data_IF_634808624327
#
_entry.id   IF_634808624327
#
_cell.length_a   1.000
_cell.length_b   1.000
_cell.length_c   1.000
_cell.angle_alpha   90.00
_cell.angle_beta   90.00
_cell.angle_gamma   90.00
#
_symmetry.space_group_name_H-M   'P 1'
#
loop_
_entity.id
_entity.type
_entity.pdbx_description
1 polymer ?
#
# COMPACT_ATOMS: atom_id res chain seq x y z
N UNK A 1 -20.80 40.19 -11.50
CA UNK A 1 -20.03 39.55 -12.43
C UNK A 1 -19.06 38.61 -11.69
N UNK A 2 -19.13 37.32 -12.22
CA UNK A 2 -18.56 36.19 -11.41
C UNK A 2 -17.13 36.12 -11.32
N UNK A 3 -16.94 35.78 -9.66
CA UNK A 3 -15.69 35.69 -9.51
C UNK A 3 -14.94 34.08 -10.07
N UNK A 4 -14.02 34.02 -10.64
CA UNK A 4 -13.21 33.03 -10.94
C UNK A 4 -12.29 32.53 -10.22
N UNK A 5 -12.71 31.60 -9.18
CA UNK A 5 -11.90 31.14 -8.30
C UNK A 5 -10.94 30.21 -9.18
N UNK A 6 -9.92 30.54 -9.47
CA UNK A 6 -8.85 29.97 -9.98
C UNK A 6 -8.61 28.47 -9.11
N UNK A 7 -9.33 27.76 -9.41
CA UNK A 7 -8.71 26.06 -9.11
C UNK A 7 -6.76 25.87 -8.71
N UNK A 8 -6.91 25.99 -7.60
CA UNK A 8 -5.43 25.97 -7.41
C UNK A 8 -5.81 23.74 -7.51
N UNK A 9 -4.44 24.10 -8.48
CA UNK A 9 -3.86 22.65 -8.41
C UNK A 9 -3.97 21.52 -7.19
N UNK A 10 -4.32 20.57 -6.84
CA UNK A 10 -3.61 19.78 -5.62
C UNK A 10 -2.23 19.54 -6.07
N UNK A 11 -1.54 19.47 -4.94
CA UNK A 11 -0.57 19.38 -4.99
C UNK A 11 0.24 17.86 -5.53
N UNK A 12 0.99 17.72 -6.27
CA UNK A 12 1.28 16.74 -7.30
C UNK A 12 2.21 15.30 -6.73
N UNK A 13 1.80 15.08 -5.24
CA UNK A 13 2.56 14.11 -4.82
C UNK A 13 1.85 13.38 -3.64
N UNK A 14 0.45 13.53 -3.47
CA UNK A 14 -0.28 12.58 -2.89
C UNK A 14 -0.95 11.98 -3.31
N UNK A 15 -0.58 10.60 -4.06
CA UNK A 15 -1.38 9.42 -4.36
C UNK A 15 -2.18 8.61 -3.65
N UNK A 16 -3.22 8.40 -3.50
CA UNK A 16 -4.01 7.35 -2.64
C UNK A 16 -4.52 6.42 -3.40
N UNK A 17 -4.52 4.98 -2.38
CA UNK A 17 -5.16 3.76 -2.83
C UNK A 17 -6.38 3.64 -2.01
N UNK A 18 -7.15 3.31 -3.02
CA UNK A 18 -8.06 2.57 -1.92
C UNK A 18 -8.73 1.08 -2.48
N UNK A 19 -8.78 0.40 -1.59
CA UNK A 19 -8.49 -1.06 -1.73
C UNK A 19 -10.32 -1.54 -1.37
N UNK A 20 -10.71 -2.25 -2.25
CA UNK A 20 -12.23 -2.44 -1.75
C UNK A 20 -12.17 -3.98 -1.79
N UNK A 21 -12.89 -4.87 -1.16
CA UNK A 21 -12.77 -6.41 -0.72
C UNK A 21 -15.02 -7.03 -0.78
N UNK A 22 -14.71 -7.68 -1.80
CA UNK A 22 -16.00 -8.24 -1.94
C UNK A 22 -15.52 -9.80 -1.93
N UNK A 23 -16.81 -10.08 -1.15
CA UNK A 23 -16.67 -12.11 -0.84
C UNK A 23 -18.38 -11.44 -2.04
N UNK A 24 -18.42 -12.62 -2.65
CA UNK A 24 -19.71 -13.06 -3.60
C UNK A 24 -20.33 -14.10 -3.22
N UNK A 25 -21.97 -14.12 -2.45
CA UNK A 25 -22.24 -15.32 -2.40
C UNK A 25 -22.18 -16.32 -3.89
N UNK A 26 -22.61 -17.58 -3.64
CA UNK A 26 -22.64 -18.57 -4.48
C UNK A 26 -23.52 -18.37 -5.50
N UNK A 27 -23.66 -17.81 -6.99
CA UNK A 27 -24.54 -17.90 -8.03
C UNK A 27 -24.80 -16.45 -7.93
N UNK A 28 -24.12 -15.36 -7.21
CA UNK A 28 -24.20 -14.49 -7.73
C UNK A 28 -23.42 -13.60 -8.56
N UNK A 29 -22.11 -14.66 -9.14
CA UNK A 29 -21.20 -14.23 -9.66
C UNK A 29 -21.26 -13.36 -10.82
N UNK A 30 -22.34 -13.55 -12.01
CA UNK A 30 -22.44 -12.71 -12.73
C UNK A 30 -23.06 -11.08 -12.78
N UNK A 31 -24.14 -11.81 -11.91
CA UNK A 31 -24.85 -10.40 -11.66
C UNK A 31 -23.92 -9.27 -10.58
N UNK A 32 -22.82 -9.67 -9.89
CA UNK A 32 -21.84 -8.66 -9.35
C UNK A 32 -20.88 -8.66 -10.44
N UNK A 33 -20.41 -9.68 -11.20
CA UNK A 33 -19.72 -8.51 -12.67
C UNK A 33 -20.07 -7.79 -13.17
N UNK A 34 -21.38 -7.89 -13.88
CA UNK A 34 -22.33 -6.74 -14.52
C UNK A 34 -22.12 -5.43 -13.38
N UNK A 35 -22.31 -5.67 -12.09
CA UNK A 35 -22.70 -4.43 -11.13
C UNK A 35 -21.09 -4.03 -10.87
N UNK A 36 -19.71 -4.84 -10.95
CA UNK A 36 -18.26 -4.76 -10.69
C UNK A 36 -18.21 -3.76 -12.53
N UNK A 37 -18.31 -3.77 -13.67
CA UNK A 37 -18.15 -3.46 -14.64
C UNK A 37 -19.10 -1.74 -14.52
N UNK A 38 -20.29 -1.58 -14.40
CA UNK A 38 -20.92 -0.68 -13.74
C UNK A 38 -20.16 0.39 -12.66
N UNK A 39 -19.85 -0.05 -11.53
CA UNK A 39 -19.46 1.01 -10.81
C UNK A 39 -18.13 1.41 -10.91
N UNK A 40 -17.09 0.41 -12.04
CA UNK A 40 -15.75 0.96 -12.24
C UNK A 40 -15.97 1.99 -13.26
N UNK A 41 -16.62 1.84 -14.44
CA UNK A 41 -17.13 3.24 -15.44
C UNK A 41 -17.75 4.32 -14.32
N UNK A 42 -18.44 4.30 -13.21
CA UNK A 42 -18.51 5.26 -12.58
C UNK A 42 -17.64 5.86 -12.28
N UNK A 43 -17.01 5.52 -10.89
CA UNK A 43 -15.69 5.59 -10.06
C UNK A 43 -14.48 6.39 -11.03
N UNK A 44 -14.20 5.69 -12.96
CA UNK A 44 -13.85 6.33 -13.95
C UNK A 44 -14.21 7.48 -14.51
N UNK A 45 -15.49 7.91 -13.89
CA UNK A 45 -15.94 9.37 -14.34
C UNK A 45 -15.87 10.48 -13.50
N UNK A 46 -14.71 9.84 -11.64
CA UNK A 46 -15.06 10.49 -11.01
C UNK A 46 -13.68 11.60 -10.95
N UNK A 47 -13.92 13.18 -10.63
CA UNK A 47 -12.79 13.60 -10.58
C UNK A 47 -11.19 13.34 -9.89
N UNK A 48 -10.10 13.39 -10.06
CA UNK A 48 -9.19 13.02 -9.27
C UNK A 48 -9.24 11.90 -9.56
N UNK A 49 -9.70 10.77 -10.34
CA UNK A 49 -9.53 9.36 -10.37
C UNK A 49 -8.39 8.84 -11.22
N UNK A 50 -7.20 7.79 -10.93
CA UNK A 50 -5.80 7.71 -11.64
C UNK A 50 -6.09 6.78 -12.24
N UNK A 51 -7.15 5.60 -11.88
CA UNK A 51 -7.02 4.19 -12.36
C UNK A 51 -7.57 2.91 -11.37
N UNK A 52 -8.34 1.83 -11.88
CA UNK A 52 -9.05 1.22 -10.88
C UNK A 52 -8.35 -0.79 -11.67
N UNK A 53 -7.32 -1.34 -10.61
CA UNK A 53 -7.63 -2.53 -11.24
C UNK A 53 -8.31 -3.54 -10.50
N UNK A 54 -8.91 -4.46 -10.78
CA UNK A 54 -9.64 -5.45 -10.69
C UNK A 54 -8.73 -7.15 -9.93
N UNK A 55 -8.94 -7.31 -8.81
CA UNK A 55 -7.94 -9.00 -8.66
C UNK A 55 -8.92 -9.93 -8.68
N UNK A 56 -9.15 -10.79 -9.19
CA UNK A 56 -9.85 -12.20 -9.01
C UNK A 56 -9.19 -13.15 -7.95
N UNK A 57 -9.95 -13.70 -6.98
CA UNK A 57 -9.50 -14.73 -6.06
C UNK A 57 -10.42 -15.56 -5.94
N UNK A 58 -9.55 -16.39 -4.51
CA UNK A 58 -11.13 -17.32 -4.37
C UNK A 58 -10.64 -16.93 -2.48
N UNK A 59 -11.51 -17.22 -1.78
CA UNK A 59 -11.71 -17.66 -0.25
C UNK A 59 -12.78 -18.30 0.91
N UNK A 60 -12.13 -18.71 1.17
CA UNK A 60 -13.11 -20.31 1.81
C UNK A 60 -14.15 -20.47 0.85
N UNK A 61 -13.73 -20.81 -0.40
CA UNK A 61 -14.95 -21.21 -1.13
C UNK A 61 -15.67 -20.40 -2.21
N UNK A 62 -15.60 -19.26 -1.78
CA UNK A 62 -16.16 -18.01 -2.61
C UNK A 62 -15.33 -17.57 -3.39
N UNK A 63 -16.02 -17.33 -4.39
CA UNK A 63 -15.29 -15.84 -5.19
C UNK A 63 -14.80 -14.29 -4.60
N UNK A 64 -13.44 -13.90 -4.57
CA UNK A 64 -13.18 -12.80 -4.03
C UNK A 64 -12.71 -11.63 -4.97
N UNK A 65 -13.33 -10.47 -4.86
CA UNK A 65 -12.72 -9.68 -5.49
C UNK A 65 -12.24 -8.41 -4.97
N UNK A 66 -11.07 -8.15 -5.42
CA UNK A 66 -10.00 -6.75 -4.91
C UNK A 66 -9.93 -6.04 -5.55
N UNK A 67 -10.84 -4.75 -5.52
CA UNK A 67 -10.92 -3.62 -6.14
C UNK A 67 -9.83 -2.50 -5.89
N UNK A 68 -9.01 -2.08 -6.50
CA UNK A 68 -8.02 -1.05 -6.33
C UNK A 68 -8.37 -0.01 -7.29
N UNK A 69 -8.56 1.09 -6.44
CA UNK A 69 -8.96 2.22 -6.92
C UNK A 69 -7.54 3.46 -6.34
N UNK A 70 -7.23 4.36 -7.38
CA UNK A 70 -6.16 4.95 -7.35
C UNK A 70 -6.40 6.71 -7.31
N UNK A 71 -6.39 7.06 -6.66
CA UNK A 71 -6.57 8.80 -6.74
C UNK A 71 -5.51 10.11 -6.30
N UNK A 72 -5.92 10.82 -6.90
CA UNK A 72 -4.87 11.91 -7.40
C UNK A 72 -4.43 12.63 -5.68
N UNK A 73 -5.63 12.50 -4.64
CA UNK A 73 -5.47 13.06 -3.54
C UNK A 73 -6.45 12.26 -2.81
N UNK A 74 -6.20 12.46 -0.67
CA UNK A 74 -7.32 12.59 -0.12
C UNK A 74 -8.65 12.92 -0.16
N UNK A 75 -8.38 14.09 -0.97
CA UNK A 75 -10.17 15.23 -1.07
C UNK A 75 -10.58 14.25 -2.35
N UNK A 76 -10.24 13.67 -3.19
CA UNK A 76 -10.61 13.26 -3.82
C UNK A 76 -10.81 11.91 -4.05
N UNK A 77 -10.45 10.77 -3.21
CA UNK A 77 -10.98 10.25 -2.71
C UNK A 77 -12.25 10.45 -2.12
N UNK A 78 -11.88 10.66 -0.79
CA UNK A 78 -13.52 11.40 -0.17
C UNK A 78 -14.58 11.55 -0.63
N UNK A 79 -14.57 12.35 -1.45
CA UNK A 79 -15.98 12.90 -2.58
C UNK A 79 -16.23 11.67 -3.48
N UNK A 80 -15.34 10.77 -3.54
CA UNK A 80 -15.99 9.09 -4.20
C UNK A 80 -16.44 8.43 -2.92
N UNK A 81 -16.96 8.58 -1.69
CA UNK A 81 -16.50 7.61 -1.57
C UNK A 81 -17.65 8.37 -0.57
N UNK A 82 -18.18 9.34 -0.70
CA UNK A 82 -19.50 10.18 0.13
C UNK A 82 -20.26 10.44 -1.20
N UNK A 83 -19.58 9.91 -2.41
CA UNK A 83 -20.97 10.26 -3.71
C UNK A 83 -22.37 9.32 -3.26
N UNK A 84 -22.94 10.06 -3.78
CA UNK A 84 -24.32 9.37 -3.56
C UNK A 84 -24.60 8.34 -4.67
N UNK A 85 -23.96 8.80 -5.65
CA UNK A 85 -23.80 7.51 -6.89
C UNK A 85 -23.44 6.21 -6.08
N UNK A 86 -22.04 6.00 -5.58
CA UNK A 86 -21.48 5.15 -4.81
C UNK A 86 -22.05 4.70 -4.27
N UNK A 87 -23.32 5.23 -2.87
CA UNK A 87 -23.64 4.70 -2.18
C UNK A 87 -25.28 3.91 -2.99
N UNK A 88 -25.50 4.38 -3.72
CA UNK A 88 -27.02 3.75 -4.80
C UNK A 88 -26.00 2.32 -5.07
N UNK A 89 -25.06 2.41 -5.99
CA UNK A 89 -24.42 1.02 -5.93
C UNK A 89 -23.84 -0.06 -5.07
N UNK A 90 -23.38 0.49 -4.47
CA UNK A 90 -23.56 -0.36 -2.97
C UNK A 90 -24.83 -0.87 -2.43
N UNK A 91 -25.55 0.01 -2.35
CA UNK A 91 -27.12 -0.78 -1.80
C UNK A 91 -27.22 -1.59 -2.77
N UNK A 92 -27.21 -1.76 -4.19
CA UNK A 92 -27.42 -2.42 -4.75
C UNK A 92 -26.60 -3.75 -5.22
N UNK A 93 -25.06 -3.98 -4.78
CA UNK A 93 -24.40 -5.24 -4.28
C UNK A 93 -24.46 -5.69 -3.20
N UNK A 94 -24.97 -4.90 -2.19
CA UNK A 94 -25.44 -5.03 -0.31
C UNK A 94 -26.28 -7.26 -0.64
N UNK A 95 -26.93 -7.28 -1.10
CA UNK A 95 -27.25 -8.57 -1.11
C UNK A 95 -26.57 -9.71 -1.78
N UNK A 96 -25.62 -9.35 -2.61
CA UNK A 96 -25.12 -10.07 -3.50
C UNK A 96 -23.52 -10.44 -2.94
N UNK A 97 -23.36 -9.52 -1.57
CA UNK A 97 -22.33 -10.02 -0.79
C UNK A 97 -22.12 -10.63 0.57
N UNK A 98 -21.15 -11.50 0.74
CA UNK A 98 -21.63 -12.20 1.85
C UNK A 98 -20.95 -12.00 2.85
N UNK A 99 -20.18 -11.15 2.64
CA UNK A 99 -19.63 -9.92 4.18
C UNK A 99 -19.97 -8.91 4.31
N UNK A 100 -20.67 -7.92 3.22
CA UNK A 100 -20.58 -6.50 3.15
C UNK A 100 -19.70 -5.71 2.21
N UNK A 101 -19.59 -4.90 2.14
CA UNK A 101 -18.36 -4.07 1.48
C UNK A 101 -17.64 -3.57 2.73
N UNK A 102 -16.06 -4.23 2.38
CA UNK A 102 -15.13 -4.56 3.29
C UNK A 102 -13.96 -3.16 2.22
N UNK A 103 -13.90 -1.75 2.70
CA UNK A 103 -13.15 -1.02 2.41
C UNK A 103 -12.31 -0.59 3.04
N UNK A 104 -11.09 -0.80 3.03
CA UNK A 104 -9.51 -0.50 3.39
C UNK A 104 -9.13 0.71 2.80
N UNK A 105 -8.52 2.00 3.08
CA UNK A 105 -8.26 3.26 2.49
C UNK A 105 -6.58 3.66 2.71
N UNK A 106 -5.76 2.77 2.22
CA UNK A 106 -4.39 3.17 1.93
C UNK A 106 -3.98 4.44 1.51
N UNK A 107 -3.46 5.27 2.36
CA UNK A 107 -2.78 6.30 2.13
C UNK A 107 -1.43 5.53 0.86
N UNK A 108 -1.10 6.16 -0.45
CA UNK A 108 0.33 5.58 -0.76
C UNK A 108 1.67 5.29 0.06
N UNK A 109 2.02 4.72 1.06
CA UNK A 109 3.38 5.02 1.82
C UNK A 109 4.75 4.20 1.08
N UNK A 110 4.25 5.29 0.40
CA UNK A 110 5.78 5.40 -0.92
C UNK A 110 7.06 5.21 -0.54
N UNK A 111 7.46 4.52 1.03
CA UNK A 111 8.89 4.49 0.89
C UNK A 111 9.59 3.10 1.02
N UNK A 112 8.76 2.10 1.36
CA UNK A 112 9.22 1.11 0.44
C UNK A 112 9.04 -0.56 1.43
N UNK A 113 7.55 0.02 2.19
CA UNK A 113 6.35 -1.36 2.71
C UNK A 113 5.25 -0.90 2.22
N UNK A 114 5.75 -0.76 0.83
CA UNK A 114 4.24 -1.16 0.16
C UNK A 114 3.56 -2.31 0.25
N UNK A 115 2.26 -2.17 0.64
CA UNK A 115 1.39 -3.51 0.61
C UNK A 115 1.19 -4.33 -0.66
N UNK A 116 2.07 -5.33 -0.72
CA UNK A 116 1.53 -6.09 -2.27
C UNK A 116 0.22 -6.60 -2.36
N UNK A 117 -0.55 -6.47 -3.65
CA UNK A 117 -1.54 -6.62 -3.58
C UNK A 117 -2.80 -7.86 -2.77
N UNK A 118 -2.02 -8.40 -2.15
CA UNK A 118 -2.70 -9.30 -0.90
C UNK A 118 -2.77 -9.03 0.25
N UNK A 119 -1.96 -8.03 0.97
CA UNK A 119 -1.78 -7.95 2.21
C UNK A 119 -2.82 -6.56 2.45
N UNK A 120 -3.72 -8.02 3.61
CA UNK A 120 -4.85 -6.90 4.05
C UNK A 120 -4.82 -5.70 4.82
N UNK A 121 -3.22 -5.26 5.26
CA UNK A 121 -2.87 -3.97 6.29
C UNK A 121 -1.94 -3.94 6.27
N UNK A 122 -1.25 -2.63 6.26
CA UNK A 122 0.28 -2.28 6.21
C UNK A 122 0.94 -2.98 7.32
N UNK A 123 2.48 -2.99 7.48
CA UNK A 123 3.00 -3.51 8.86
C UNK A 123 2.59 -2.74 10.03
N UNK A 124 2.34 -2.98 11.40
CA UNK A 124 2.74 -2.79 12.40
C UNK A 124 3.86 -1.14 12.47
N UNK A 125 3.81 -0.41 12.78
CA UNK A 125 5.00 0.98 12.73
C UNK A 125 6.22 0.23 13.71
N UNK A 126 5.98 -1.00 14.60
CA UNK A 126 7.28 -0.73 15.37
C UNK A 126 8.07 -1.85 14.38
N UNK A 127 7.62 -2.56 14.03
CA UNK A 127 8.21 -3.31 12.81
C UNK A 127 9.15 -2.47 11.91
N UNK A 128 8.47 -1.67 11.05
CA UNK A 128 9.25 -0.61 10.03
C UNK A 128 10.45 -0.44 10.64
N UNK A 129 10.21 0.36 12.10
CA UNK A 129 11.19 0.83 12.50
C UNK A 129 12.36 0.40 12.92
N UNK A 130 12.14 -1.02 13.45
CA UNK A 130 13.11 -2.35 13.77
C UNK A 130 13.96 -2.55 12.61
N UNK A 131 13.28 -2.43 11.18
CA UNK A 131 13.96 -2.98 10.41
C UNK A 131 14.81 -1.85 9.47
N UNK A 132 14.43 -0.34 9.66
CA UNK A 132 15.06 0.88 9.13
C UNK A 132 16.17 1.03 9.78
N UNK A 133 16.27 0.68 11.66
CA UNK A 133 17.21 0.44 12.50
C UNK A 133 18.54 -0.34 11.84
N UNK A 134 17.57 -1.50 11.80
CA UNK A 134 18.68 -2.54 11.10
C UNK A 134 18.85 -2.08 10.11
N UNK A 135 18.98 -1.53 9.03
CA UNK A 135 19.20 -1.40 7.51
C UNK A 135 20.30 -0.20 7.70
N UNK A 136 19.74 1.23 8.71
CA UNK A 136 20.69 2.07 9.02
C UNK A 136 21.75 2.03 9.87
N UNK A 137 21.73 1.30 10.78
CA UNK A 137 23.09 1.39 11.89
C UNK A 137 23.85 0.37 11.13
N UNK A 138 23.88 -0.84 10.84
CA UNK A 138 25.09 -1.54 10.29
C UNK A 138 25.67 -0.49 9.13
N UNK A 139 24.51 0.10 8.24
CA UNK A 139 25.24 1.00 7.35
C UNK A 139 26.10 2.09 7.56
N UNK A 140 25.78 3.24 8.62
CA UNK A 140 26.33 3.91 9.38
C UNK A 140 27.71 3.62 9.93
N UNK A 141 27.71 2.02 10.79
CA UNK A 141 29.12 1.79 11.30
C UNK A 141 30.07 1.43 10.12
N UNK A 142 29.82 0.27 9.40
CA UNK A 142 30.22 -0.83 8.38
C UNK A 142 30.93 0.08 7.56
N UNK A 143 30.20 0.90 6.65
CA UNK A 143 30.59 1.87 5.59
C UNK A 143 31.82 3.00 6.04
N UNK A 144 32.09 3.47 6.89
CA UNK A 144 33.00 4.18 7.26
C UNK A 144 34.09 3.63 7.46
N UNK A 145 34.21 2.49 8.32
CA UNK A 145 34.84 1.60 8.66
C UNK A 145 36.04 1.03 8.04
N UNK A 146 35.01 0.53 6.15
CA UNK A 146 35.44 -0.12 5.80
C UNK A 146 36.08 0.82 4.23
N UNK A 147 35.60 1.94 4.57
CA UNK A 147 36.49 3.28 3.40
C UNK A 147 37.31 3.69 4.33
N UNK A 148 37.11 3.55 6.05
CA UNK A 148 38.75 3.73 6.85
C UNK A 148 39.85 3.74 5.84
N UNK A 149 40.53 1.96 5.85
CA UNK A 149 41.74 2.10 5.42
C UNK A 149 41.70 2.24 3.92
N UNK A 150 40.30 2.43 2.97
CA UNK A 150 40.98 2.93 1.46
C UNK A 150 41.25 4.47 1.51
N UNK A 151 40.46 5.06 1.64
CA UNK A 151 40.50 6.68 2.37
C UNK A 151 42.27 7.10 2.79
N UNK A 152 42.72 6.27 3.64
CA UNK A 152 44.01 6.40 4.24
C UNK A 152 45.08 6.03 3.09
N UNK A 153 44.99 5.82 2.36
CA UNK A 153 45.92 5.13 1.17
C UNK A 153 46.39 6.46 0.15
N UNK A 154 45.49 7.69 0.07
CA UNK A 154 45.80 9.18 -0.81
C UNK A 154 45.38 10.30 0.30
N UNK A 155 46.20 11.37 0.00
CA UNK A 155 46.09 12.13 0.32
C UNK A 155 44.80 13.06 -0.02
N UNK A 156 44.66 13.01 -1.71
CA UNK A 156 43.37 13.41 -2.31
C UNK A 156 41.99 12.71 -1.52
N UNK A 157 42.64 11.60 -1.45
CA UNK A 157 40.66 10.59 -1.19
C UNK A 157 40.84 10.95 0.70
N UNK A 158 41.55 11.48 1.48
CA UNK A 158 41.37 11.34 3.02
C UNK A 158 40.56 12.92 2.98
N UNK A 159 41.05 13.96 2.24
CA UNK A 159 40.23 15.20 2.23
C UNK A 159 38.83 14.54 3.08
N UNK A 160 38.42 15.75 3.97
CA UNK A 160 37.54 15.30 4.40
C UNK A 160 35.79 15.46 3.49
N UNK A 161 36.06 16.43 3.05
CA UNK A 161 35.06 16.68 2.16
C UNK A 161 34.72 15.05 1.07
N UNK A 162 35.40 14.84 0.55
CA UNK A 162 35.90 13.77 -0.66
C UNK A 162 35.31 12.56 0.01
N UNK A 163 36.35 12.39 1.38
CA UNK A 163 35.75 11.13 2.15
C UNK A 163 33.86 10.93 2.65
N UNK A 164 33.64 11.98 3.16
CA UNK A 164 32.26 12.45 3.69
C UNK A 164 31.38 12.17 2.09
N UNK A 165 31.92 12.09 1.34
CA UNK A 165 30.77 12.77 0.14
C UNK A 165 30.89 10.87 -0.59
N UNK A 166 31.97 10.70 -0.56
CA UNK A 166 32.15 9.07 -1.02
C UNK A 166 31.22 8.03 -0.16
N UNK A 167 31.57 7.82 1.34
CA UNK A 167 30.88 7.39 2.35
C UNK A 167 29.20 7.46 1.91
N UNK A 168 29.19 8.56 2.04
CA UNK A 168 27.60 9.37 2.16
C UNK A 168 26.82 8.86 0.75
N UNK A 169 27.40 8.59 -0.27
CA UNK A 169 26.77 8.45 -1.75
C UNK A 169 26.70 6.90 -2.15
N UNK A 170 27.92 6.02 -0.91
CA UNK A 170 27.90 4.28 -1.05
C UNK A 170 27.05 4.51 0.02
N UNK A 171 26.36 5.09 1.15
CA UNK A 171 25.39 4.73 1.79
C UNK A 171 24.26 4.50 0.60
N UNK A 172 24.00 5.54 0.50
CA UNK A 172 22.69 6.01 -0.32
C UNK A 172 22.16 5.45 -1.21
N UNK A 173 23.30 5.02 -2.46
CA UNK A 173 23.23 4.01 -3.63
C UNK A 173 22.80 2.91 -3.07
N UNK A 174 23.87 2.36 -1.73
CA UNK A 174 23.91 0.73 -1.05
C UNK A 174 22.19 0.55 -0.71
N UNK A 175 21.33 1.38 0.05
CA UNK A 175 20.40 1.75 0.46
C UNK A 175 19.04 1.59 -0.54
N UNK A 176 19.88 1.95 -1.34
CA UNK A 176 18.61 2.25 -2.47
C UNK A 176 18.41 1.16 -3.17
N UNK A 177 19.65 0.58 -4.09
CA UNK A 177 19.24 -0.71 -4.70
C UNK A 177 20.06 -2.01 -3.95
N UNK A 178 20.38 -1.95 -2.76
CA UNK A 178 20.73 -3.17 -2.39
C UNK A 178 19.56 -3.60 -0.87
N UNK A 179 19.42 -2.59 -0.16
CA UNK A 179 18.71 -2.68 0.78
C UNK A 179 17.26 -3.01 0.34
N UNK A 180 16.22 -1.91 -0.50
CA UNK A 180 14.95 -1.78 -0.70
C UNK A 180 14.28 -3.03 -0.90
N UNK A 181 15.26 -3.88 -2.29
CA UNK A 181 15.21 -5.05 -2.95
C UNK A 181 15.23 -6.04 -1.79
N UNK A 182 15.91 -6.16 -1.00
CA UNK A 182 16.69 -7.30 -0.20
C UNK A 182 15.30 -7.35 0.75
N UNK A 183 15.15 -6.27 2.02
CA UNK A 183 14.40 -6.30 2.59
C UNK A 183 12.89 -6.71 2.40
N UNK A 184 12.55 -5.99 1.32
CA UNK A 184 10.91 -6.50 0.60
C UNK A 184 11.15 -8.35 0.64
N UNK A 185 12.11 -8.77 -0.10
CA UNK A 185 12.13 -9.89 0.10
C UNK A 185 12.41 -10.97 1.21
N UNK A 186 13.05 -10.49 2.00
CA UNK A 186 13.46 -11.43 3.08
C UNK A 186 12.56 -11.24 4.11
N UNK A 187 12.28 -9.92 4.10
CA UNK A 187 11.32 -9.59 5.73
C UNK A 187 9.32 -10.23 5.10
N UNK A 188 9.37 -9.99 3.45
CA UNK A 188 8.12 -10.56 3.04
C UNK A 188 7.06 -11.50 3.97
N UNK A 189 7.67 -12.72 4.27
CA UNK A 189 6.76 -13.87 5.15
C UNK A 189 7.13 -13.23 6.28
N UNK A 190 7.92 -12.46 7.43
CA UNK A 190 7.51 -12.76 8.85
C UNK A 190 6.38 -11.00 8.89
N UNK A 191 6.64 -10.20 7.47
CA UNK A 191 5.75 -8.80 8.11
C UNK A 191 3.78 -9.23 7.78
N UNK A 192 3.75 -10.53 6.51
CA UNK A 192 2.66 -11.12 6.68
C UNK A 192 2.51 -12.07 7.79
N UNK A 193 3.41 -12.84 8.21
CA UNK A 193 2.88 -13.83 9.45
C UNK A 193 2.44 -13.32 10.38
N UNK A 194 2.31 -12.05 10.65
CA UNK A 194 1.90 -11.83 12.07
C UNK A 194 0.19 -11.59 12.00
N UNK A 195 -0.87 -11.69 11.15
CA UNK A 195 -2.17 -11.45 10.69
C UNK A 195 -2.27 -12.97 12.01
N UNK A 196 -2.66 -12.58 13.17
CA UNK A 196 -3.52 -13.46 14.10
C UNK A 196 -4.49 -14.13 13.34
N UNK A 197 -4.62 -15.59 13.28
CA UNK A 197 -5.39 -16.19 12.86
C UNK A 197 -6.64 -15.99 14.16
N UNK A 198 -7.25 -14.81 14.06
CA UNK A 198 -8.50 -15.00 15.22
C UNK A 198 -9.61 -15.50 14.53
N UNK A 199 -10.03 -16.84 13.77
CA UNK A 199 -11.22 -16.93 13.73
C UNK A 199 -10.88 -18.85 13.42
N UNK A 200 -10.38 -19.13 14.38
CA UNK A 200 -10.04 -20.48 14.48
C UNK A 200 -10.52 -20.77 16.11
N UNK A 201 -10.93 -19.96 17.07
CA UNK A 201 -10.89 -20.50 18.17
C UNK A 201 -12.28 -19.74 19.41
N UNK A 202 -13.03 -19.18 18.63
CA UNK A 202 -14.14 -18.49 19.15
C UNK A 202 -15.74 -19.67 18.60
N UNK A 203 -15.17 -20.78 18.12
CA UNK A 203 -16.94 -21.57 18.11
C UNK A 203 -16.60 -23.05 18.23
N UNK A 204 -16.02 -22.98 19.25
CA UNK A 204 -15.34 -24.75 19.68
C UNK A 204 -15.57 -25.27 21.45
N UNK A 205 -16.90 -23.89 22.06
CA UNK A 205 -17.23 -24.26 22.77
C UNK A 205 -18.68 -24.18 23.21
N UNK A 206 -19.60 -24.84 22.57
CA UNK A 206 -20.61 -25.31 23.03
C UNK A 206 -21.35 -26.61 23.42
N UNK A 207 -20.78 -27.09 24.70
CA UNK A 207 -21.08 -28.43 24.61
C UNK A 207 -23.20 -28.22 25.15
N UNK A 208 -23.75 -29.29 24.50
CA UNK A 208 -25.05 -29.38 24.73
C UNK A 208 -26.08 -28.87 25.43
#
# INVERSE_FOLDING_TARGET
>A
MSEAQTQKAPGSDEIVTLIVKHRVKAGFEAAYEAWLRNIVSVAGRTEGHLGVDVIRGKNAGLDMFTCVLRFCSTEAMQHWLDSPQRQALIDEAAPMLADGDQTEVNPVNEFWFAPLADAASPPPRWKQAVVSLLVILPHTLLVPLLWGPLLKLNAFLSNYLVATFLITLTIVVSVVYVCMPAATRLFAPWLTASQPREHLESNANSPR
#
